data_IF_003412914497
#
_entry.id   IF_003412914497
#
_cell.length_a   1.000
_cell.length_b   1.000
_cell.length_c   1.000
_cell.angle_alpha   90.00
_cell.angle_beta   90.00
_cell.angle_gamma   90.00
#
_symmetry.space_group_name_H-M   'P 1'
#
loop_
_entity.id
_entity.type
_entity.pdbx_description
1 polymer ?
#
# COMPACT_ATOMS: atom_id res chain seq x y z
N UNK A 1 -30.57 -76.30 -66.33
CA UNK A 1 -29.48 -75.51 -66.60
C UNK A 1 -29.56 -73.67 -67.48
N UNK A 2 -29.07 -72.94 -67.52
CA UNK A 2 -28.00 -72.75 -67.25
C UNK A 2 -27.88 -71.07 -65.93
N UNK A 3 -27.38 -70.37 -65.50
CA UNK A 3 -25.68 -70.24 -65.04
C UNK A 3 -25.78 -69.11 -64.08
N UNK A 4 -25.16 -69.22 -62.54
CA UNK A 4 -23.81 -68.50 -62.52
C UNK A 4 -24.07 -67.02 -62.81
N UNK A 5 -24.01 -66.38 -61.99
CA UNK A 5 -22.70 -65.49 -61.67
C UNK A 5 -22.66 -64.77 -60.17
N UNK A 6 -21.48 -65.32 -59.79
CA UNK A 6 -20.74 -65.08 -58.27
C UNK A 6 -20.16 -63.23 -58.61
N UNK A 7 -20.52 -62.42 -57.86
CA UNK A 7 -19.63 -61.05 -57.67
C UNK A 7 -19.23 -60.84 -56.08
N UNK A 8 -17.49 -60.81 -56.04
CA UNK A 8 -17.21 -60.61 -54.71
C UNK A 8 -17.45 -59.07 -54.01
N UNK A 9 -16.92 -59.15 -53.02
CA UNK A 9 -16.37 -57.98 -52.21
C UNK A 9 -17.37 -57.12 -51.02
N UNK A 10 -17.06 -56.51 -50.56
CA UNK A 10 -16.04 -56.10 -49.67
C UNK A 10 -15.89 -56.22 -48.15
N UNK A 11 -14.86 -56.90 -47.66
CA UNK A 11 -14.52 -56.99 -46.32
C UNK A 11 -14.40 -55.12 -45.77
N UNK A 12 -16.03 -55.49 -44.81
CA UNK A 12 -16.11 -53.93 -44.22
C UNK A 12 -14.87 -53.91 -42.83
N UNK A 13 -13.57 -53.06 -43.27
CA UNK A 13 -12.89 -52.92 -41.93
C UNK A 13 -13.89 -52.01 -40.92
N UNK A 14 -13.85 -52.17 -40.28
CA UNK A 14 -14.84 -51.53 -38.78
C UNK A 14 -13.30 -50.82 -37.89
N UNK A 15 -13.11 -49.79 -38.41
CA UNK A 15 -12.52 -48.87 -37.66
C UNK A 15 -13.21 -48.66 -36.04
N UNK A 16 -12.94 -49.56 -35.59
CA UNK A 16 -13.21 -49.32 -34.13
C UNK A 16 -12.67 -47.87 -33.65
N UNK A 17 -13.30 -46.98 -33.42
CA UNK A 17 -13.26 -45.45 -32.59
C UNK A 17 -13.23 -46.38 -31.32
N UNK A 18 -12.55 -46.42 -30.97
CA UNK A 18 -12.57 -46.52 -29.51
C UNK A 18 -12.55 -45.47 -28.68
N UNK A 19 -13.50 -45.10 -28.28
CA UNK A 19 -13.91 -44.02 -27.36
C UNK A 19 -13.51 -44.25 -25.75
N UNK A 20 -12.39 -43.97 -25.50
CA UNK A 20 -11.78 -43.89 -24.18
C UNK A 20 -11.97 -42.52 -23.22
N UNK A 21 -13.22 -43.52 -22.28
CA UNK A 21 -13.69 -42.25 -21.36
C UNK A 21 -12.51 -42.11 -20.41
N UNK A 22 -12.61 -41.33 -19.49
CA UNK A 22 -11.76 -40.95 -18.22
C UNK A 22 -11.64 -41.77 -17.32
N UNK A 23 -11.15 -42.35 -16.27
CA UNK A 23 -11.06 -42.54 -15.65
C UNK A 23 -11.45 -41.81 -14.17
N UNK A 24 -12.39 -42.73 -13.41
CA UNK A 24 -12.37 -41.57 -11.82
C UNK A 24 -10.91 -41.25 -11.22
N UNK A 25 -10.22 -42.10 -11.20
CA UNK A 25 -9.04 -42.52 -11.06
C UNK A 25 -7.91 -41.70 -10.48
N UNK A 26 -8.00 -41.27 -12.21
CA UNK A 26 -7.14 -39.94 -13.32
C UNK A 26 -7.82 -38.57 -12.99
N UNK A 27 -9.01 -38.86 -12.55
CA UNK A 27 -9.83 -37.20 -12.23
C UNK A 27 -8.74 -37.08 -10.70
N UNK A 28 -9.55 -38.12 -9.72
CA UNK A 28 -9.02 -38.22 -8.61
C UNK A 28 -7.53 -37.73 -8.37
N UNK A 29 -6.35 -38.32 -8.89
CA UNK A 29 -4.98 -38.03 -9.21
C UNK A 29 -5.06 -36.20 -9.56
N UNK A 30 -5.31 -36.26 -10.79
CA UNK A 30 -5.27 -34.98 -10.78
C UNK A 30 -5.80 -33.39 -9.65
N UNK A 31 -7.14 -34.32 -9.44
CA UNK A 31 -7.03 -32.98 -8.18
C UNK A 31 -6.69 -33.01 -7.03
N UNK A 32 -6.11 -34.04 -6.68
CA UNK A 32 -4.80 -34.56 -5.48
C UNK A 32 -3.56 -33.37 -5.56
N UNK A 33 -3.05 -33.78 -6.96
CA UNK A 33 -1.96 -33.03 -7.45
C UNK A 33 -1.96 -31.38 -7.24
N UNK A 34 -3.27 -30.80 -8.00
CA UNK A 34 -3.53 -29.40 -7.72
C UNK A 34 -3.79 -28.89 -6.49
N UNK A 35 -4.86 -29.63 -5.75
CA UNK A 35 -4.70 -29.46 -4.03
C UNK A 35 -3.08 -28.93 -3.56
N UNK A 36 -2.34 -30.24 -3.50
CA UNK A 36 -0.41 -30.00 -3.26
C UNK A 36 -0.62 -29.26 -3.53
N UNK A 37 -0.56 -28.18 -4.72
CA UNK A 37 0.58 -27.31 -5.76
C UNK A 37 -0.08 -26.14 -5.11
N UNK A 38 -1.49 -25.85 -5.43
CA UNK A 38 -1.89 -24.78 -4.90
C UNK A 38 -1.57 -24.33 -3.31
N UNK A 39 -1.56 -25.09 -2.59
CA UNK A 39 -0.90 -24.89 -1.12
C UNK A 39 0.27 -24.15 -0.94
N UNK A 40 1.43 -24.73 -1.81
CA UNK A 40 2.51 -24.22 -2.25
C UNK A 40 2.58 -23.11 -2.75
N UNK A 41 1.67 -22.41 -3.90
CA UNK A 41 1.60 -21.28 -5.09
C UNK A 41 0.86 -20.54 -3.77
N UNK A 42 0.06 -20.37 -3.08
CA UNK A 42 -0.35 -19.45 -1.70
C UNK A 42 0.60 -19.27 -0.77
N UNK A 43 1.61 -19.77 -0.57
CA UNK A 43 2.46 -19.45 0.22
C UNK A 43 3.57 -18.73 -0.31
N UNK A 44 3.96 -19.26 -1.59
CA UNK A 44 4.77 -18.10 -2.33
C UNK A 44 4.69 -16.85 -2.90
N UNK A 45 2.99 -16.96 -3.15
CA UNK A 45 2.55 -15.12 -3.54
C UNK A 45 2.62 -14.33 -2.23
N UNK A 46 1.96 -14.80 -0.74
CA UNK A 46 2.02 -14.12 0.41
C UNK A 46 3.37 -13.73 0.54
N UNK A 47 4.58 -14.44 0.47
CA UNK A 47 5.72 -13.61 0.97
C UNK A 47 5.95 -12.88 -0.31
N UNK A 48 5.95 -13.07 -1.54
CA UNK A 48 6.09 -12.10 -2.52
C UNK A 48 5.45 -10.95 -2.46
N UNK A 49 3.94 -10.94 -2.36
CA UNK A 49 2.94 -9.52 -1.54
C UNK A 49 3.84 -8.75 -0.49
N UNK A 50 4.21 -9.77 0.53
CA UNK A 50 4.48 -8.60 1.88
C UNK A 50 6.00 -8.19 1.27
N UNK A 51 6.98 -8.47 0.61
CA UNK A 51 8.10 -8.28 0.31
C UNK A 51 7.87 -6.94 -1.10
N UNK A 52 6.60 -6.93 -1.70
CA UNK A 52 6.05 -5.95 -2.63
C UNK A 52 5.48 -4.84 -1.69
N UNK A 53 4.89 -5.27 -0.57
CA UNK A 53 4.12 -4.14 0.17
C UNK A 53 5.70 -3.33 1.11
N UNK A 54 6.54 -4.03 1.62
CA UNK A 54 7.57 -2.92 2.39
C UNK A 54 8.33 -2.11 1.42
N UNK A 55 8.15 -3.60 -0.21
CA UNK A 55 9.31 -2.10 -0.86
C UNK A 55 8.82 -0.78 -1.48
N UNK A 56 7.32 -1.28 -1.66
CA UNK A 56 6.63 0.14 -2.26
C UNK A 56 6.42 0.98 -0.77
N UNK A 57 6.59 0.55 0.52
CA UNK A 57 6.10 2.01 1.45
C UNK A 57 7.65 2.50 1.55
N UNK A 58 8.62 1.76 1.97
CA UNK A 58 10.03 1.94 1.97
C UNK A 58 10.37 3.45 0.27
N UNK A 59 9.56 2.96 -0.47
CA UNK A 59 9.63 4.10 -1.77
C UNK A 59 8.94 5.31 -1.63
N UNK A 60 7.53 5.09 -0.95
CA UNK A 60 7.07 6.20 -0.49
C UNK A 60 7.21 6.85 0.30
N UNK A 61 7.83 6.92 1.74
CA UNK A 61 8.64 7.23 2.46
C UNK A 61 9.71 8.23 2.11
N UNK A 62 10.52 7.61 1.13
CA UNK A 62 11.66 7.88 0.55
C UNK A 62 11.24 9.23 -0.67
N UNK A 63 10.48 9.02 -1.61
CA UNK A 63 9.74 10.08 -2.47
C UNK A 63 9.09 10.88 -1.40
N UNK A 64 8.50 10.84 -0.41
CA UNK A 64 7.60 11.78 0.63
C UNK A 64 9.03 12.62 1.44
N UNK A 65 9.85 11.85 1.73
CA UNK A 65 10.93 12.57 2.70
C UNK A 65 11.93 13.36 1.57
N UNK A 66 12.30 13.12 0.50
CA UNK A 66 12.95 13.56 -0.55
C UNK A 66 12.04 15.16 -1.05
N UNK A 67 10.77 15.66 -1.28
CA UNK A 67 9.59 16.39 -1.08
C UNK A 67 9.84 17.06 0.19
N UNK A 68 9.53 16.60 1.19
CA UNK A 68 9.48 17.61 2.47
C UNK A 68 11.28 18.22 2.57
N UNK A 69 12.25 17.54 2.15
CA UNK A 69 13.28 18.40 2.28
C UNK A 69 13.74 19.05 1.39
N UNK A 70 12.88 19.45 -0.09
CA UNK A 70 12.66 19.90 -1.07
C UNK A 70 11.56 21.45 -0.27
N UNK A 71 11.09 21.16 0.36
CA UNK A 71 10.08 21.75 1.00
C UNK A 71 10.72 22.93 2.09
N UNK A 72 11.18 22.34 2.38
CA UNK A 72 11.98 23.11 3.24
C UNK A 72 13.38 23.91 3.18
N UNK A 73 13.82 23.42 2.05
CA UNK A 73 15.07 24.13 1.43
C UNK A 73 14.06 25.45 0.74
N UNK A 74 12.85 25.66 0.81
CA UNK A 74 12.01 27.09 0.10
C UNK A 74 11.78 27.42 1.07
N UNK A 75 10.59 26.78 1.66
CA UNK A 75 10.59 28.09 2.66
C UNK A 75 11.10 28.03 4.01
N UNK A 76 12.04 27.12 4.30
CA UNK A 76 13.03 26.98 5.70
C UNK A 76 12.30 25.93 6.91
N UNK A 77 11.33 26.02 6.53
CA UNK A 77 10.54 25.13 7.76
C UNK A 77 9.96 23.86 6.90
N UNK A 78 9.61 23.12 7.79
CA UNK A 78 8.87 21.47 7.41
C UNK A 78 7.55 22.18 7.46
N UNK A 79 6.41 21.39 6.82
CA UNK A 79 4.95 21.57 7.27
C UNK A 79 4.53 20.87 8.61
N UNK A 80 3.34 21.71 9.20
CA UNK A 80 2.83 21.71 10.75
C UNK A 80 3.84 22.11 11.68
N UNK A 81 4.89 23.03 11.16
CA UNK A 81 5.96 23.81 12.14
C UNK A 81 5.05 24.15 13.24
N UNK A 82 3.82 25.23 13.41
CA UNK A 82 3.21 25.99 13.62
C UNK A 82 2.52 24.66 14.70
N UNK A 83 1.98 23.69 14.45
CA UNK A 83 1.47 23.16 14.79
C UNK A 83 1.98 22.69 16.68
N UNK A 84 1.70 22.58 17.53
CA UNK A 84 2.13 22.21 18.86
C UNK A 84 1.94 20.42 19.27
N UNK A 85 3.12 19.75 18.67
CA UNK A 85 3.34 18.41 19.08
C UNK A 85 3.19 18.76 20.91
N UNK A 86 2.24 17.41 21.57
CA UNK A 86 2.66 17.72 23.20
C UNK A 86 1.53 17.90 23.90
N UNK A 87 0.54 17.82 23.22
CA UNK A 87 -1.08 18.03 24.27
C UNK A 87 -1.86 16.46 23.52
N UNK A 88 -1.70 15.97 22.86
CA UNK A 88 -2.29 14.58 22.13
C UNK A 88 -1.78 13.36 21.99
N UNK A 89 -2.45 12.16 22.27
CA UNK A 89 -2.21 11.18 22.15
C UNK A 89 -0.99 10.51 21.51
N UNK A 90 0.61 10.45 22.01
CA UNK A 90 1.19 10.10 20.66
C UNK A 90 0.85 9.12 19.86
N UNK A 91 0.09 7.99 19.74
CA UNK A 91 -0.65 6.66 19.08
C UNK A 91 -1.60 7.71 17.62
N UNK A 92 -2.36 8.81 17.97
CA UNK A 92 -3.25 9.73 17.23
C UNK A 92 -2.67 10.74 16.27
N UNK A 93 -1.59 11.62 17.26
CA UNK A 93 -0.70 12.41 16.67
C UNK A 93 -0.77 12.42 15.42
N UNK A 94 -1.12 12.80 14.44
CA UNK A 94 -0.59 12.37 12.79
C UNK A 94 -0.65 13.81 11.99
N UNK A 95 0.29 14.92 11.95
CA UNK A 95 0.21 15.99 10.87
C UNK A 95 0.34 15.66 9.62
N UNK A 96 -0.46 14.43 9.17
CA UNK A 96 -0.13 13.93 7.76
C UNK A 96 -0.89 14.85 6.40
N UNK A 97 -2.67 15.31 7.06
CA UNK A 97 -3.65 16.18 6.55
C UNK A 97 -2.63 17.52 6.05
N UNK A 98 -2.14 18.57 6.82
CA UNK A 98 -1.59 19.59 6.63
C UNK A 98 0.04 19.33 5.90
N UNK A 99 0.76 17.95 6.45
CA UNK A 99 1.62 17.47 4.84
C UNK A 99 0.94 17.78 3.67
N UNK A 100 0.31 16.90 3.82
CA UNK A 100 -0.57 16.53 2.31
C UNK A 100 -1.02 18.60 1.80
N UNK A 101 -1.89 19.14 2.41
CA UNK A 101 -2.18 20.12 1.14
C UNK A 101 -0.49 20.74 1.03
N UNK A 102 0.12 20.93 1.98
CA UNK A 102 1.77 21.74 1.77
C UNK A 102 2.19 21.07 0.30
N UNK A 103 2.69 20.20 0.64
CA UNK A 103 3.42 19.02 -0.76
C UNK A 103 2.02 19.19 -2.25
N UNK A 104 1.12 19.07 -2.75
CA UNK A 104 0.41 18.91 -2.99
C UNK A 104 0.07 20.92 -3.38
N UNK A 105 -0.17 21.38 -2.88
CA UNK A 105 -0.32 22.74 -3.06
C UNK A 105 -1.74 23.29 -3.68
N UNK A 106 -2.49 24.09 -3.34
CA UNK A 106 -3.60 24.62 -3.28
C UNK A 106 -2.88 26.27 -4.44
N UNK A 107 -2.81 26.66 -5.09
CA UNK A 107 -3.53 28.02 -5.81
C UNK A 107 -4.61 28.20 -5.58
N UNK A 108 -4.74 29.76 -5.09
CA UNK A 108 -4.26 31.00 -4.73
C UNK A 108 -5.02 31.81 -3.32
N UNK A 109 -4.74 32.87 -3.28
CA UNK A 109 -3.76 33.78 -3.62
C UNK A 109 -2.57 34.51 -2.71
N UNK A 110 -3.04 34.11 -1.62
CA UNK A 110 -1.79 34.46 -0.80
C UNK A 110 -0.32 33.43 -0.18
N UNK A 111 -0.28 32.56 -0.73
CA UNK A 111 0.41 31.39 -0.38
C UNK A 111 1.90 31.79 -1.25
N UNK A 112 2.74 31.23 -0.19
CA UNK A 112 4.11 31.75 -0.56
C UNK A 112 5.12 30.41 -1.00
N UNK A 113 4.31 29.45 -1.61
CA UNK A 113 4.86 28.09 -2.03
C UNK A 113 6.01 28.68 -2.67
N UNK A 114 7.33 28.00 -3.09
CA UNK A 114 8.53 28.08 -3.39
C UNK A 114 8.39 27.77 -4.38
N UNK A 115 9.24 27.62 -5.52
CA UNK A 115 9.69 27.44 -7.01
C UNK A 115 9.47 26.15 -7.44
N UNK A 116 10.06 25.32 -6.23
CA UNK A 116 9.25 23.92 -6.78
C UNK A 116 7.77 23.20 -6.20
N UNK A 117 7.10 23.63 -6.48
CA UNK A 117 5.55 23.39 -6.24
C UNK A 117 4.92 23.82 -7.32
N UNK A 118 4.02 21.65 -7.55
CA UNK A 118 4.40 20.97 -5.94
C UNK A 118 5.44 19.93 -6.27
N UNK A 119 5.67 20.05 -4.81
CA UNK A 119 7.14 19.41 -3.74
C UNK A 119 6.68 17.73 -4.27
N UNK A 120 5.75 16.94 -4.62
CA UNK A 120 5.29 15.71 -4.98
C UNK A 120 4.11 15.43 -5.81
N UNK A 121 4.03 14.95 -6.40
CA UNK A 121 2.71 13.76 -7.41
C UNK A 121 2.60 13.06 -6.51
N UNK A 122 1.43 12.82 -5.48
CA UNK A 122 1.35 11.25 -4.47
C UNK A 122 0.22 10.77 -5.39
N UNK A 123 -0.01 9.52 -5.19
CA UNK A 123 -0.69 8.97 -6.25
C UNK A 123 -2.14 8.69 -5.85
N UNK A 124 -2.95 9.30 -6.73
CA UNK A 124 -4.69 9.46 -5.57
C UNK A 124 -5.38 8.56 -5.88
N UNK A 125 -5.19 7.16 -6.04
CA UNK A 125 -5.72 5.75 -5.61
C UNK A 125 -5.43 5.22 -3.98
N UNK A 126 -4.51 5.98 -3.46
CA UNK A 126 -3.92 5.78 -2.18
C UNK A 126 -4.34 6.81 -1.49
N UNK A 127 -5.17 8.20 -1.77
CA UNK A 127 -5.53 9.02 -1.10
C UNK A 127 -6.78 8.39 -0.50
N UNK A 128 -7.00 8.93 1.16
CA UNK A 128 -7.95 8.34 1.78
C UNK A 128 -8.31 9.54 2.31
N UNK A 129 -10.00 9.69 2.66
CA UNK A 129 -10.60 10.36 3.80
C UNK A 129 -11.08 9.60 5.04
N UNK A 130 -11.39 10.08 6.32
CA UNK A 130 -12.30 9.97 6.86
C UNK A 130 -14.07 9.96 6.96
N UNK A 131 -14.38 8.87 6.84
CA UNK A 131 -15.90 8.65 6.98
C UNK A 131 -16.38 8.92 8.27
N UNK A 132 -16.98 10.26 8.14
CA UNK A 132 -17.55 10.49 9.78
C UNK A 132 -19.01 9.66 10.17
N UNK A 133 -19.49 9.01 8.90
CA UNK A 133 -20.63 8.32 8.83
C UNK A 133 -20.69 7.10 9.14
N UNK A 134 -19.15 6.68 9.12
CA UNK A 134 -19.12 5.21 9.35
C UNK A 134 -17.85 5.22 10.24
N UNK A 135 -18.18 5.43 11.29
CA UNK A 135 -16.98 4.92 12.96
C UNK A 135 -15.80 5.19 12.57
N UNK A 136 -15.71 6.71 11.73
CA UNK A 136 -14.48 7.09 11.25
C UNK A 136 -13.29 6.00 10.30
N UNK A 137 -14.32 5.46 9.48
CA UNK A 137 -13.17 4.13 8.89
C UNK A 137 -12.73 5.18 7.40
N UNK A 138 -11.75 4.66 7.00
CA UNK A 138 -10.84 5.58 5.78
C UNK A 138 -11.52 5.25 4.92
N UNK A 139 -12.14 6.24 3.91
CA UNK A 139 -12.94 5.54 2.75
C UNK A 139 -11.33 6.05 1.73
N UNK A 140 -11.86 5.34 0.35
CA UNK A 140 -11.24 6.22 -0.42
C UNK A 140 -11.58 7.98 -1.42
N UNK A 141 -11.03 8.19 -1.23
CA UNK A 141 -11.45 10.26 -1.69
C UNK A 141 -12.41 10.33 -2.84
N UNK A 142 -13.76 11.04 -2.57
CA UNK A 142 -14.15 11.25 -3.78
C UNK A 142 -13.61 12.17 -4.24
N UNK A 143 -14.12 12.13 -5.96
CA UNK A 143 -13.61 13.34 -6.79
C UNK A 143 -13.69 14.93 -6.32
N UNK A 144 -14.88 15.52 -5.61
CA UNK A 144 -15.14 15.88 -5.15
C UNK A 144 -14.16 16.47 -3.73
N UNK A 145 -14.17 15.37 -3.03
CA UNK A 145 -13.24 15.50 -1.53
C UNK A 145 -11.85 16.18 -2.05
N UNK A 146 -11.50 15.52 -3.12
CA UNK A 146 -10.13 15.77 -3.29
C UNK A 146 -9.53 17.15 -3.43
N UNK A 147 -10.44 18.12 -3.43
CA UNK A 147 -10.09 19.46 -4.39
C UNK A 147 -10.92 20.35 -2.70
N UNK A 148 -11.62 19.68 -1.75
CA UNK A 148 -12.12 20.47 -0.62
C UNK A 148 -10.89 20.68 0.58
N UNK A 149 -10.27 22.10 0.64
CA UNK A 149 -9.34 22.56 1.67
C UNK A 149 -9.87 21.99 2.66
N UNK A 150 -11.39 21.88 2.81
CA UNK A 150 -12.04 21.55 4.81
C UNK A 150 -11.73 20.15 5.02
N UNK A 151 -11.71 19.37 3.88
CA UNK A 151 -11.52 17.72 3.97
C UNK A 151 -9.71 16.92 4.31
N UNK A 152 -9.67 16.60 5.96
CA UNK A 152 -8.51 16.01 5.84
C UNK A 152 -8.45 14.77 4.94
N UNK A 153 -6.94 14.89 4.48
CA UNK A 153 -6.76 14.03 3.40
C UNK A 153 -5.20 12.58 3.95
N UNK A 154 -5.19 11.96 3.91
CA UNK A 154 -4.12 11.23 4.64
C UNK A 154 -3.93 10.30 3.33
N UNK A 155 -2.59 9.44 3.37
CA UNK A 155 -1.84 8.76 2.41
C UNK A 155 -2.07 7.46 2.98
N UNK A 156 -2.69 6.24 1.97
CA UNK A 156 -2.63 4.94 2.88
C UNK A 156 -1.46 4.26 2.28
N UNK A 157 -0.80 3.31 3.34
CA UNK A 157 0.44 2.58 2.85
C UNK A 157 -0.29 1.35 2.24
N UNK A 158 0.96 -0.05 1.84
CA UNK A 158 -0.13 -0.75 1.12
C UNK A 158 -0.69 -1.77 1.84
N UNK A 159 -1.03 -1.45 3.31
CA UNK A 159 -1.58 -2.19 4.28
C UNK A 159 -2.86 -1.63 4.55
N UNK A 160 -3.08 -0.60 4.07
CA UNK A 160 -4.42 0.53 3.85
C UNK A 160 -4.79 1.02 5.01
N UNK A 161 -3.38 1.62 6.13
CA UNK A 161 -2.91 2.47 7.13
C UNK A 161 -2.73 3.56 6.58
N UNK A 162 -3.57 4.87 7.54
CA UNK A 162 -2.59 5.68 7.06
C UNK A 162 -0.79 6.35 7.41
N UNK A 163 -0.03 6.96 6.75
CA UNK A 163 1.13 7.16 6.62
C UNK A 163 0.87 8.54 7.96
N UNK A 164 2.00 8.17 8.97
CA UNK A 164 2.17 9.26 9.90
C UNK A 164 3.11 10.13 9.87
N UNK A 165 3.18 11.44 10.30
CA UNK A 165 3.84 12.80 9.65
C UNK A 165 4.00 13.26 11.35
N UNK A 166 5.12 13.35 11.90
CA UNK A 166 5.56 14.75 12.48
C UNK A 166 6.79 15.85 12.06
N UNK A 167 6.43 16.96 12.38
CA UNK A 167 7.60 17.81 12.69
C UNK A 167 8.23 18.24 13.45
N UNK A 168 9.30 17.90 13.90
CA UNK A 168 10.74 17.83 15.23
C UNK A 168 11.24 19.38 15.18
N UNK A 169 11.67 19.84 14.11
CA UNK A 169 12.57 20.98 14.28
C UNK A 169 12.07 22.54 15.18
N UNK A 170 10.60 22.55 14.96
CA UNK A 170 10.15 23.39 15.67
C UNK A 170 10.15 23.36 17.38
N UNK A 171 10.55 22.10 17.15
CA UNK A 171 10.41 22.04 19.49
C UNK A 171 11.89 22.49 19.41
N UNK A 172 11.87 22.72 20.54
CA UNK A 172 13.31 23.69 21.48
C UNK A 172 14.28 22.14 22.00
N UNK A 173 13.65 21.26 22.51
CA UNK A 173 14.43 20.44 22.87
C UNK A 173 14.01 18.80 22.24
N UNK A 174 14.98 18.18 22.10
CA UNK A 174 15.04 16.61 21.37
C UNK A 174 13.69 15.86 22.62
N UNK A 175 12.82 15.46 22.36
CA UNK A 175 11.92 14.69 23.35
C UNK A 175 12.45 12.87 22.68
N UNK A 176 12.05 11.97 23.73
CA UNK A 176 12.55 10.61 23.50
C UNK A 176 12.04 9.48 22.39
N UNK A 177 10.89 10.36 21.73
CA UNK A 177 10.38 9.31 20.92
C UNK A 177 10.81 10.07 19.36
N UNK A 178 11.67 11.44 19.70
CA UNK A 178 12.32 11.75 18.54
C UNK A 178 13.64 11.07 18.16
N UNK A 179 13.43 10.45 16.85
CA UNK A 179 14.37 9.61 16.11
C UNK A 179 15.16 10.84 15.95
N UNK A 180 15.00 12.18 14.87
CA UNK A 180 15.87 13.28 14.47
C UNK A 180 15.25 14.96 15.29
N UNK A 181 15.95 15.17 15.98
CA UNK A 181 15.76 16.27 16.51
C UNK A 181 16.22 17.34 15.78
N UNK A 182 16.10 17.78 14.66
CA UNK A 182 16.52 19.13 13.60
C UNK A 182 15.68 18.22 12.13
N UNK A 183 14.44 17.76 12.28
CA UNK A 183 13.95 17.08 11.21
C UNK A 183 12.45 16.88 11.29
N UNK A 184 11.54 15.60 10.49
CA UNK A 184 10.75 15.41 11.02
C UNK A 184 10.72 13.92 10.85
N UNK A 185 9.76 13.04 11.72
CA UNK A 185 9.44 11.66 11.49
C UNK A 185 8.46 11.28 10.59
N UNK A 186 8.41 10.47 9.49
CA UNK A 186 7.49 9.61 8.99
C UNK A 186 7.59 8.70 8.62
N UNK A 187 6.76 8.12 8.94
CA UNK A 187 6.66 6.49 8.73
C UNK A 187 5.55 5.36 8.45
N UNK A 188 5.29 4.54 8.15
CA UNK A 188 4.16 3.64 7.80
C UNK A 188 4.04 2.54 8.86
N UNK A 189 2.80 2.17 9.51
CA UNK A 189 2.94 1.40 10.76
C UNK A 189 2.91 0.22 10.18
N UNK A 190 2.84 -0.34 9.56
CA UNK A 190 3.56 -1.52 8.81
C UNK A 190 2.25 -2.87 8.70
N UNK A 191 2.64 -3.79 8.48
CA UNK A 191 2.08 -5.68 8.35
C UNK A 191 0.76 -5.75 9.87
N UNK A 192 1.44 -5.09 10.85
CA UNK A 192 0.48 -5.72 12.08
C UNK A 192 -0.42 -4.47 12.33
N UNK A 193 -0.59 -3.71 11.66
CA UNK A 193 -1.36 -2.27 12.13
C UNK A 193 -0.96 -1.78 13.32
N UNK A 194 -0.20 -2.07 13.93
CA UNK A 194 -0.10 -1.11 15.67
C UNK A 194 1.32 -0.01 15.33
N UNK A 195 0.93 1.22 15.86
CA UNK A 195 1.74 2.25 15.69
C UNK A 195 2.66 2.31 17.03
N UNK A 196 4.00 1.56 16.91
CA UNK A 196 5.05 1.50 17.31
C UNK A 196 5.97 2.28 17.47
N UNK A 197 6.35 2.56 16.56
CA UNK A 197 7.43 3.81 16.27
C UNK A 197 7.03 5.12 16.42
N UNK A 198 5.86 5.43 16.75
CA UNK A 198 5.16 6.91 17.43
C UNK A 198 5.91 6.61 18.78
N UNK A 199 6.46 5.98 19.16
CA UNK A 199 7.03 6.35 20.61
C UNK A 199 8.89 6.39 20.74
N UNK A 200 8.97 6.04 19.33
CA UNK A 200 10.83 6.36 18.81
C UNK A 200 11.48 5.24 18.43
N UNK A 201 12.44 4.79 18.78
CA UNK A 201 13.22 3.35 18.33
C UNK A 201 12.95 2.63 19.09
N UNK A 202 12.80 1.23 18.75
CA UNK A 202 13.09 0.06 19.81
C UNK A 202 13.56 -0.16 20.60
N UNK A 203 13.30 -0.15 22.17
CA UNK A 203 14.48 -1.53 22.72
C UNK A 203 14.86 -1.96 23.01
N UNK A 204 16.10 -2.90 23.24
CA UNK A 204 16.88 -3.29 22.77
C UNK A 204 16.27 -4.81 22.46
N UNK A 205 15.34 -5.32 22.94
CA UNK A 205 14.41 -6.15 22.99
C UNK A 205 13.19 -5.90 22.18
N UNK A 206 12.29 -4.94 21.87
CA UNK A 206 11.75 -4.98 20.84
C UNK A 206 11.78 -5.14 19.68
N UNK A 207 11.21 -5.39 18.38
CA UNK A 207 11.00 -5.29 17.35
C UNK A 207 9.99 -4.87 16.59
N UNK A 208 9.96 -3.67 15.89
CA UNK A 208 8.68 -2.62 14.73
C UNK A 208 9.00 -3.30 13.62
N UNK A 209 7.85 -3.43 13.05
CA UNK A 209 7.53 -3.98 12.17
C UNK A 209 7.35 -2.37 11.12
N UNK A 210 6.88 -1.12 11.80
CA UNK A 210 6.61 -0.08 11.14
C UNK A 210 8.08 0.22 10.28
N UNK A 211 7.27 1.05 9.06
CA UNK A 211 8.44 1.93 8.06
C UNK A 211 8.61 3.20 7.98
N UNK A 212 9.62 3.39 8.32
CA UNK A 212 10.46 5.09 8.41
C UNK A 212 11.58 5.74 7.33
N UNK A 213 11.39 7.10 8.42
CA UNK A 213 13.02 7.31 7.76
C UNK A 213 14.25 7.49 8.51
N UNK A 214 14.23 6.46 9.41
CA UNK A 214 15.69 6.07 9.73
C UNK A 214 16.62 5.53 9.12
#
# INVERSE_FOLDING_TARGET
>A
MPSFFRTRSAGQTRTDSSKSGFTLIELMIVVAIIGVLSTLVTKMIQMAQARSFEANAKSDVSTISSALEAYMRDEGVYPAWKEKLGGEDLETFNCFPILFENLQGERPPEGRGGKNTPYSDMASDRIAVIDEDFDDEFKRVGRDDLFDPEVDKYYLDPWSEPYFYRENKSKRTKEDWMLKRRGFDLWSVGPDGVNDACFGHPEEDEEYDDIGNW
#
